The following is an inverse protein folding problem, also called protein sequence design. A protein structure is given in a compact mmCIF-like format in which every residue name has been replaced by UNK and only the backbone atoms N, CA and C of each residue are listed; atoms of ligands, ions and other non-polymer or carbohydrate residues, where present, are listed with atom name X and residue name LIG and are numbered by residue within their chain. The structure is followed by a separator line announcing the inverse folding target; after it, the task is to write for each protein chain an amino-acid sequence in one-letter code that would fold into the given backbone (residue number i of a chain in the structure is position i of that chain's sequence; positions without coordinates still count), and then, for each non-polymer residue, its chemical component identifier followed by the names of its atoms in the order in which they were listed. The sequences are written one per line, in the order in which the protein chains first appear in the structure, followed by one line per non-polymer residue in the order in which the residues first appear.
data_IF_014527013887
#
_entry.id   IF_014527013887
#
_cell.length_a   1.000
_cell.length_b   1.000
_cell.length_c   1.000
_cell.angle_alpha   90.00
_cell.angle_beta   90.00
_cell.angle_gamma   90.00
#
_symmetry.space_group_name_H-M   'P 1'
#
loop_
_entity.id
_entity.type
_entity.pdbx_description
1 polymer ?
#
# COMPACT_ATOMS: atom_id res chain seq x y z
N UNK A 1 -21.31 23.82 -10.48
CA UNK A 1 -21.00 24.06 -9.02
C UNK A 1 -20.03 23.10 -8.95
N UNK A 2 -18.85 23.41 -8.49
CA UNK A 2 -17.39 22.58 -8.12
C UNK A 2 -17.65 21.96 -7.01
N UNK A 3 -17.84 20.83 -6.13
CA UNK A 3 -17.65 20.07 -4.87
C UNK A 3 -16.23 20.75 -4.43
N UNK A 4 -16.60 21.76 -3.62
CA UNK A 4 -15.55 22.59 -2.69
C UNK A 4 -15.81 21.53 -0.93
N UNK A 5 -16.14 20.39 -1.20
CA UNK A 5 -15.96 19.29 0.28
C UNK A 5 -14.00 19.20 0.22
N UNK A 6 -13.34 19.78 1.27
CA UNK A 6 -12.22 18.90 1.46
C UNK A 6 -12.64 17.23 1.79
N UNK A 7 -11.46 16.62 0.49
CA UNK A 7 -11.04 15.16 1.14
C UNK A 7 -10.69 14.70 2.53
N UNK A 8 -10.35 15.48 3.34
CA UNK A 8 -10.09 15.23 4.55
C UNK A 8 -10.09 16.94 5.25
N UNK A 9 -10.52 17.03 6.47
CA UNK A 9 -10.52 17.87 7.64
C UNK A 9 -9.76 17.77 8.84
N UNK A 10 -8.94 18.76 9.43
CA UNK A 10 -8.42 18.42 10.58
C UNK A 10 -9.87 18.34 11.75
N UNK A 11 -9.24 17.62 12.97
CA UNK A 11 -10.18 17.40 13.89
C UNK A 11 -10.24 18.76 14.79
N UNK A 12 -11.31 19.44 14.76
CA UNK A 12 -11.57 20.59 15.63
C UNK A 12 -12.23 21.85 14.83
N UNK A 13 -12.63 22.72 15.50
CA UNK A 13 -13.65 23.94 14.88
C UNK A 13 -12.89 24.93 13.56
N UNK A 14 -11.68 24.04 12.53
CA UNK A 14 -11.02 24.39 12.11
C UNK A 14 -11.64 24.05 10.61
N UNK A 15 -12.49 24.25 9.81
CA UNK A 15 -13.16 23.93 8.38
C UNK A 15 -12.10 24.26 7.02
N UNK A 16 -10.87 24.99 7.49
CA UNK A 16 -9.75 24.31 6.11
C UNK A 16 -9.30 23.17 5.75
N UNK A 17 -9.61 22.64 4.75
CA UNK A 17 -9.11 21.34 4.23
C UNK A 17 -7.40 21.26 4.95
N UNK A 18 -7.32 20.00 4.88
CA UNK A 18 -5.67 19.34 5.07
C UNK A 18 -5.10 19.66 3.72
N UNK A 19 -3.82 20.56 4.11
CA UNK A 19 -2.69 20.71 2.56
C UNK A 19 -1.85 19.39 2.67
N UNK A 20 -1.91 18.99 1.83
CA UNK A 20 -1.03 17.48 1.35
C UNK A 20 0.50 17.30 2.30
N UNK A 21 0.96 18.71 2.31
CA UNK A 21 2.32 18.60 3.21
C UNK A 21 1.87 18.23 4.47
N UNK A 22 0.47 18.83 5.19
CA UNK A 22 0.32 18.48 6.21
C UNK A 22 -0.21 17.19 7.00
N UNK A 23 -0.89 16.46 5.92
CA UNK A 23 -1.25 15.06 5.91
C UNK A 23 0.12 13.90 5.70
N UNK A 24 1.12 14.79 5.08
CA UNK A 24 2.60 13.80 4.78
C UNK A 24 3.38 13.92 5.99
N UNK A 25 2.97 15.57 6.56
CA UNK A 25 3.97 15.17 8.19
C UNK A 25 3.00 14.08 8.97
N UNK A 26 1.79 14.45 9.06
CA UNK A 26 1.17 13.20 10.19
C UNK A 26 1.20 12.08 9.96
N UNK A 27 1.40 11.68 8.80
CA UNK A 27 1.67 10.15 8.56
C UNK A 27 3.12 9.90 8.85
N UNK A 28 4.11 10.89 8.68
CA UNK A 28 5.52 10.60 9.01
C UNK A 28 5.45 10.45 10.37
N UNK A 29 4.98 11.52 11.58
CA UNK A 29 4.66 11.27 12.51
C UNK A 29 4.32 10.64 13.63
N UNK A 30 3.15 9.37 12.75
CA UNK A 30 2.33 7.74 13.21
C UNK A 30 3.63 7.13 13.14
N UNK A 31 4.09 7.01 11.79
CA UNK A 31 5.32 5.98 11.31
C UNK A 31 6.88 5.84 12.26
N UNK A 32 6.82 7.36 12.61
CA UNK A 32 7.70 7.56 13.54
C UNK A 32 7.79 6.90 15.15
N UNK A 33 6.66 7.46 15.49
CA UNK A 33 6.19 7.03 16.86
C UNK A 33 5.73 5.65 17.04
N UNK A 34 5.67 4.81 15.93
CA UNK A 34 5.58 3.32 15.81
C UNK A 34 6.91 2.41 15.73
N UNK A 35 7.64 3.45 15.02
CA UNK A 35 9.39 2.91 14.70
C UNK A 35 9.57 2.92 16.36
N UNK A 36 9.85 4.12 17.19
CA UNK A 36 10.02 3.98 18.65
C UNK A 36 9.96 3.44 19.12
N UNK A 37 8.14 2.76 19.48
CA UNK A 37 7.89 1.93 20.12
C UNK A 37 7.86 0.77 20.13
N UNK A 38 8.24 0.10 18.98
CA UNK A 38 9.04 -1.13 18.38
C UNK A 38 10.42 -1.22 18.59
N UNK A 39 11.12 -0.34 18.77
CA UNK A 39 12.63 0.08 19.47
C UNK A 39 12.88 -0.12 20.73
N UNK A 40 11.86 0.20 21.83
CA UNK A 40 11.66 0.02 23.14
C UNK A 40 11.44 -1.49 23.41
N UNK A 41 10.62 -2.24 22.60
CA UNK A 41 10.75 -3.62 22.37
C UNK A 41 12.05 -4.26 22.75
N UNK A 42 12.89 -4.26 22.27
CA UNK A 42 14.33 -4.31 22.45
C UNK A 42 15.17 -4.50 20.90
N UNK A 43 16.69 -5.02 21.25
CA UNK A 43 17.63 -5.02 19.97
C UNK A 43 17.00 -5.82 18.95
N UNK A 44 16.05 -6.55 18.90
CA UNK A 44 16.13 -7.65 17.98
C UNK A 44 14.83 -6.98 17.14
N UNK A 45 14.46 -5.56 17.41
CA UNK A 45 13.01 -5.09 16.57
C UNK A 45 14.01 -3.47 15.41
N UNK A 46 14.96 -3.78 15.89
CA UNK A 46 15.82 -2.21 15.48
C UNK A 46 15.69 -2.42 14.02
N UNK A 47 15.87 -3.57 12.98
CA UNK A 47 15.93 -3.30 11.74
C UNK A 47 14.30 -3.25 11.26
N UNK A 48 13.11 -3.74 12.07
CA UNK A 48 12.07 -3.13 11.70
C UNK A 48 11.60 -2.25 11.82
N UNK A 49 12.21 -1.40 13.09
CA UNK A 49 11.67 -0.16 13.36
C UNK A 49 12.15 0.96 11.88
N UNK A 50 13.37 1.04 11.84
CA UNK A 50 14.27 1.41 10.53
C UNK A 50 12.90 1.15 9.41
N UNK A 51 12.76 0.24 8.80
CA UNK A 51 11.91 -0.30 7.92
C UNK A 51 10.95 0.72 8.24
N UNK A 52 9.73 0.72 9.38
CA UNK A 52 8.75 1.62 9.53
C UNK A 52 9.15 3.03 9.61
N UNK A 53 10.26 3.45 9.77
CA UNK A 53 10.50 5.31 9.85
C UNK A 53 10.32 5.38 8.47
N UNK A 54 10.73 5.00 7.42
CA UNK A 54 10.49 4.84 5.74
C UNK A 54 9.30 5.24 5.27
N UNK A 55 8.27 4.81 6.05
CA UNK A 55 6.89 4.18 5.63
C UNK A 55 6.23 6.23 5.40
N UNK A 56 5.71 5.90 3.93
CA UNK A 56 5.29 7.50 3.33
C UNK A 56 3.72 6.82 2.75
N UNK A 57 2.69 8.22 2.76
CA UNK A 57 1.76 7.34 2.16
C UNK A 57 1.62 6.73 0.74
N UNK A 58 2.45 6.91 -0.05
CA UNK A 58 2.76 6.29 -1.26
C UNK A 58 3.59 4.29 -0.75
N UNK A 59 4.36 4.47 -0.03
CA UNK A 59 4.32 2.89 0.66
C UNK A 59 3.10 2.47 1.10
N UNK A 60 2.34 3.16 2.27
CA UNK A 60 1.13 2.35 2.38
C UNK A 60 0.15 2.05 0.95
N UNK A 61 0.25 2.84 -0.04
CA UNK A 61 -0.61 2.51 -1.51
C UNK A 61 0.10 1.37 -2.05
N UNK A 62 1.15 1.55 -2.37
CA UNK A 62 1.58 -0.10 -2.35
C UNK A 62 1.40 -1.28 -1.79
N UNK A 63 1.72 -1.21 0.09
CA UNK A 63 1.45 -2.50 0.33
C UNK A 63 -0.11 -2.31 0.29
N UNK A 64 -1.11 -1.78 0.22
CA UNK A 64 -2.40 -2.29 0.28
C UNK A 64 -2.36 -3.23 -1.32
N UNK A 65 -1.74 -2.69 -2.30
CA UNK A 65 -1.90 -3.16 -3.61
C UNK A 65 -1.46 -4.25 -3.65
N UNK A 66 -0.08 -4.68 -3.45
CA UNK A 66 0.32 -6.00 -3.19
C UNK A 66 -0.51 -7.18 -2.42
N UNK A 67 -0.90 -6.03 -1.21
CA UNK A 67 -1.96 -7.44 -0.54
C UNK A 67 -3.11 -7.65 -1.14
N UNK A 68 -3.89 -7.04 -2.02
CA UNK A 68 -5.09 -7.11 -2.84
C UNK A 68 -4.68 -8.47 -3.89
N UNK A 69 -3.25 -8.14 -4.28
CA UNK A 69 -3.13 -8.92 -5.35
C UNK A 69 -2.62 -10.29 -5.13
N UNK A 70 -1.73 -10.20 -4.03
CA UNK A 70 -0.81 -11.28 -3.01
C UNK A 70 -2.66 -12.19 -2.79
N UNK A 71 -3.42 -11.59 -2.43
CA UNK A 71 -4.81 -12.04 -1.75
C UNK A 71 -5.75 -12.98 -2.80
N UNK A 72 -4.97 -12.48 -4.27
CA UNK A 72 -5.79 -13.25 -5.54
C UNK A 72 -7.10 -12.35 -5.75
N UNK A 73 -6.83 -11.19 -5.52
CA UNK A 73 -7.86 -9.83 -6.29
C UNK A 73 -7.90 -10.05 -7.70
N UNK A 74 -8.34 -9.93 -8.43
CA UNK A 74 -8.89 -9.78 -10.00
C UNK A 74 -8.21 -7.86 -10.18
N UNK A 75 -6.85 -8.15 -10.60
CA UNK A 75 -5.74 -7.35 -11.15
C UNK A 75 -7.05 -6.44 -11.41
N UNK A 76 -7.92 -6.06 -11.86
CA UNK A 76 -9.27 -5.23 -12.61
C UNK A 76 -10.10 -4.59 -11.45
N UNK A 77 -10.42 -5.32 -10.10
CA UNK A 77 -10.72 -4.73 -9.50
C UNK A 77 -8.98 -3.89 -8.22
N UNK A 78 -8.11 -4.70 -8.52
CA UNK A 78 -6.86 -3.68 -7.47
C UNK A 78 -7.39 -2.14 -8.10
N UNK A 79 -7.00 -2.17 -9.56
CA UNK A 79 -6.99 -1.19 -10.16
C UNK A 79 -7.70 -0.20 -9.89
N UNK A 80 -8.92 -0.49 -10.17
CA UNK A 80 -10.10 0.39 -9.54
C UNK A 80 -10.79 1.12 -7.92
N UNK A 81 -9.64 0.13 -7.27
CA UNK A 81 -10.04 0.53 -5.90
C UNK A 81 -8.51 1.44 -5.45
N UNK A 82 -7.49 1.12 -6.13
CA UNK A 82 -6.36 2.49 -7.06
C UNK A 82 -7.07 3.86 -7.54
N UNK A 83 -7.63 3.03 -7.94
CA UNK A 83 -8.09 4.33 -9.01
C UNK A 83 -7.29 4.69 -10.13
N UNK A 84 -6.88 3.95 -10.66
CA UNK A 84 -5.32 3.23 -11.53
C UNK A 84 -6.21 3.83 -12.74
N UNK A 85 -5.33 4.44 -14.33
CA UNK A 85 -6.24 4.81 -15.19
C UNK A 85 -5.94 3.69 -16.22
N UNK A 86 -4.67 3.19 -16.30
CA UNK A 86 -4.50 1.51 -16.79
C UNK A 86 -4.25 0.44 -15.61
N UNK A 87 -4.49 -0.65 -16.32
CA UNK A 87 -3.53 -1.91 -15.90
C UNK A 87 -1.82 -2.23 -15.79
N UNK A 88 -1.14 -1.54 -16.80
CA UNK A 88 -0.07 -1.15 -16.91
C UNK A 88 0.22 -0.93 -15.62
N UNK A 89 -0.23 0.33 -14.32
CA UNK A 89 0.61 0.84 -13.24
C UNK A 89 0.05 -0.02 -12.45
N UNK A 90 -0.69 -0.63 -12.48
CA UNK A 90 -1.22 -2.28 -11.56
C UNK A 90 -0.51 -2.93 -11.35
N UNK A 91 -0.31 -3.64 -12.40
CA UNK A 91 0.96 -4.95 -13.10
C UNK A 91 2.21 -5.47 -12.10
N UNK A 92 2.87 -3.67 -11.33
CA UNK A 92 3.97 -3.81 -10.34
C UNK A 92 3.26 -4.73 -9.45
N UNK A 93 2.29 -4.88 -8.70
CA UNK A 93 1.83 -5.22 -7.83
C UNK A 93 1.35 -7.29 -8.11
N UNK A 94 1.89 -7.64 -9.38
CA UNK A 94 1.75 -9.03 -9.39
C UNK A 94 3.44 -9.10 -9.07
N UNK A 95 3.47 -10.04 -8.16
CA UNK A 95 4.73 -10.57 -8.08
C UNK A 95 5.17 -11.84 -8.17
N UNK A 96 3.88 -12.97 -8.90
CA UNK A 96 3.36 -14.49 -9.38
C UNK A 96 3.88 -14.59 -10.85
N UNK A 97 3.85 -13.71 -11.61
CA UNK A 97 4.33 -13.84 -12.95
C UNK A 97 4.43 -15.19 -13.02
N UNK A 98 5.96 -15.50 -12.37
CA UNK A 98 7.16 -16.31 -12.32
C UNK A 98 6.04 -17.72 -11.87
N UNK A 99 5.69 -17.79 -10.46
CA UNK A 99 5.55 -18.93 -9.46
C UNK A 99 3.83 -19.29 -10.37
N UNK A 100 3.00 -18.09 -10.66
CA UNK A 100 1.51 -18.92 -11.06
C UNK A 100 1.74 -19.25 -12.30
N UNK A 101 3.06 -18.44 -13.09
CA UNK A 101 3.09 -19.05 -14.49
C UNK A 101 3.55 -20.72 -14.53
N UNK A 102 4.15 -20.75 -13.45
CA UNK A 102 5.21 -22.21 -13.77
C UNK A 102 4.20 -23.28 -12.93
N UNK A 103 3.16 -22.89 -12.09
CA UNK A 103 2.20 -23.60 -11.58
C UNK A 103 0.92 -23.83 -13.25
N UNK A 104 0.33 -23.06 -13.48
CA UNK A 104 -0.52 -22.99 -14.35
C UNK A 104 0.38 -23.67 -15.77
N UNK A 105 1.32 -24.04 -15.86
CA UNK A 105 1.88 -24.29 -16.83
C UNK A 105 1.87 -25.85 -16.53
N UNK A 106 2.73 -26.28 -15.30
CA UNK A 106 2.53 -27.73 -14.52
C UNK A 106 0.98 -28.11 -14.53
N UNK A 107 0.01 -26.99 -14.12
CA UNK A 107 -1.37 -28.06 -13.90
C UNK A 107 -2.24 -27.58 -15.72
N UNK A 108 -1.62 -27.39 -16.62
CA UNK A 108 -2.09 -27.37 -17.65
C UNK A 108 -1.78 -27.99 -18.81
N UNK A 109 -0.17 -28.47 -18.64
CA UNK A 109 0.46 -29.13 -19.53
C UNK A 109 0.53 -30.70 -18.56
N UNK A 110 0.32 -30.93 -17.60
CA UNK A 110 0.20 -32.27 -17.29
C UNK A 110 -0.34 -33.11 -18.59
N UNK A 111 0.79 -33.79 -19.42
CA UNK A 111 0.46 -34.43 -20.38
C UNK A 111 0.91 -35.41 -20.13
N UNK A 112 0.24 -36.59 -19.63
CA UNK A 112 0.61 -37.85 -18.88
C UNK A 112 1.18 -38.43 -20.45
N UNK A 113 2.54 -38.89 -20.03
CA UNK A 113 3.21 -40.05 -20.89
C UNK A 113 4.03 -40.85 -20.23
#
# INVERSE_FOLDING_TARGET
MSLMTPLVLPLGKSMKPLTRSALHTIVKAIFAGAAERLRLRGDGFAAEADLLEQASAHWLRHTAGSHMADGGADLRTVRDNLRHASLTSTNIYLHTPDEERHRETEEKHLIEW
#
